data_IF_962142253687
#
_entry.id   IF_962142253687
#
_cell.length_a   1.000
_cell.length_b   1.000
_cell.length_c   1.000
_cell.angle_alpha   90.00
_cell.angle_beta   90.00
_cell.angle_gamma   90.00
#
_symmetry.space_group_name_H-M   'P 1'
#
loop_
_entity.id
_entity.type
_entity.pdbx_description
1 polymer ?
#
# COMPACT_ATOMS: atom_id res chain seq x y z
N UNK A 1 -9.74 -18.96 20.18
CA UNK A 1 -10.59 -19.15 19.25
C UNK A 1 -9.60 -19.69 17.65
N UNK A 2 -9.06 -21.00 17.75
CA UNK A 2 -8.72 -21.31 16.68
C UNK A 2 -8.49 -21.08 15.50
N UNK A 3 -8.22 -19.44 14.75
CA UNK A 3 -8.51 -19.13 13.57
C UNK A 3 -7.67 -20.10 11.98
N UNK A 4 -8.12 -20.57 11.67
CA UNK A 4 -7.49 -21.29 9.98
C UNK A 4 -7.52 -20.52 8.89
N UNK A 5 -6.17 -20.05 8.75
CA UNK A 5 -6.08 -19.09 7.34
C UNK A 5 -6.38 -20.17 6.10
N UNK A 6 -7.22 -20.77 5.57
CA UNK A 6 -7.36 -21.34 4.53
C UNK A 6 -8.33 -20.40 3.95
N UNK A 7 -8.14 -19.85 2.56
CA UNK A 7 -8.99 -18.89 1.76
C UNK A 7 -9.75 -19.98 0.90
N UNK A 8 -10.90 -19.32 0.60
CA UNK A 8 -11.24 -19.56 -1.07
C UNK A 8 -10.83 -18.56 -1.86
N UNK A 9 -9.70 -18.49 -2.68
CA UNK A 9 -9.15 -17.79 -3.16
C UNK A 9 -10.41 -17.06 -4.58
N UNK A 10 -10.62 -18.31 -5.19
CA UNK A 10 -11.91 -17.85 -6.64
C UNK A 10 -13.39 -17.13 -6.01
N UNK A 11 -13.47 -17.68 -4.83
CA UNK A 11 -14.54 -16.91 -4.48
C UNK A 11 -14.11 -15.58 -3.78
N UNK A 12 -12.86 -14.99 -3.00
CA UNK A 12 -12.41 -13.99 -3.07
C UNK A 12 -12.63 -13.14 -4.10
N UNK A 13 -11.91 -13.31 -5.29
CA UNK A 13 -11.93 -12.88 -6.36
C UNK A 13 -13.33 -12.25 -7.31
N UNK A 14 -14.23 -13.39 -7.00
CA UNK A 14 -15.18 -13.23 -7.22
C UNK A 14 -16.35 -12.16 -6.50
N UNK A 15 -16.02 -12.42 -5.28
CA UNK A 15 -17.06 -10.88 -4.39
C UNK A 15 -16.31 -9.69 -4.58
N UNK A 16 -14.92 -9.86 -4.81
CA UNK A 16 -14.31 -8.48 -4.79
C UNK A 16 -14.42 -7.91 -6.11
N UNK A 17 -14.95 -8.42 -7.47
CA UNK A 17 -15.27 -8.06 -8.71
C UNK A 17 -17.02 -7.28 -8.06
N UNK A 18 -17.65 -7.48 -7.33
CA UNK A 18 -18.98 -6.79 -7.18
C UNK A 18 -18.68 -5.67 -6.59
N UNK A 19 -19.31 -4.62 -7.26
CA UNK A 19 -19.37 -3.30 -6.81
C UNK A 19 -17.93 -2.28 -6.93
N UNK A 20 -17.04 -2.92 -8.05
CA UNK A 20 -16.12 -2.55 -8.82
C UNK A 20 -16.31 -1.18 -9.26
N UNK A 21 -18.00 -1.21 -10.00
CA UNK A 21 -18.22 0.10 -10.77
C UNK A 21 -17.43 0.22 -12.08
N UNK A 22 -18.12 0.94 -12.87
CA UNK A 22 -17.77 1.62 -14.20
C UNK A 22 -16.25 2.02 -14.29
N UNK A 23 -15.71 1.44 -15.25
CA UNK A 23 -14.47 2.23 -15.77
C UNK A 23 -14.34 3.54 -15.56
N UNK A 24 -13.85 4.24 -15.83
CA UNK A 24 -13.91 5.59 -16.90
C UNK A 24 -14.04 5.46 -17.91
N UNK A 25 -15.00 6.23 -18.82
CA UNK A 25 -15.24 6.30 -20.19
C UNK A 25 -14.04 7.25 -20.75
N UNK A 26 -12.78 6.67 -21.75
CA UNK A 26 -11.74 6.30 -21.89
C UNK A 26 -11.36 6.17 -23.39
N UNK A 27 -10.89 6.59 -24.40
CA UNK A 27 -10.76 5.70 -25.85
C UNK A 27 -8.99 4.95 -25.16
N UNK A 28 -8.96 4.11 -26.06
CA UNK A 28 -7.78 3.13 -26.13
C UNK A 28 -6.21 3.80 -26.02
N UNK A 29 -6.23 4.86 -27.24
CA UNK A 29 -4.96 6.02 -27.12
C UNK A 29 -4.89 6.59 -26.00
N UNK A 30 -5.55 7.39 -25.23
CA UNK A 30 -5.76 7.88 -23.89
C UNK A 30 -5.41 7.21 -22.92
N UNK A 31 -6.06 5.87 -22.66
CA UNK A 31 -5.50 4.85 -22.04
C UNK A 31 -3.90 4.17 -21.90
N UNK A 32 -3.35 3.95 -23.09
CA UNK A 32 -1.92 3.67 -23.73
C UNK A 32 -0.81 5.09 -23.43
N UNK A 33 -1.59 6.70 -23.64
CA UNK A 33 -0.91 7.73 -23.04
C UNK A 33 -0.80 7.65 -21.53
N UNK A 34 -1.50 7.53 -20.42
CA UNK A 34 -1.87 7.33 -19.48
C UNK A 34 -0.65 6.50 -18.54
N UNK A 35 -1.17 5.09 -18.99
CA UNK A 35 -0.39 3.95 -19.03
C UNK A 35 1.24 4.47 -18.66
N UNK A 36 1.42 4.52 -19.81
CA UNK A 36 3.12 5.40 -20.30
C UNK A 36 3.33 6.28 -19.33
N UNK A 37 2.93 7.48 -18.97
CA UNK A 37 2.92 8.13 -18.53
C UNK A 37 3.40 7.87 -17.08
N UNK A 38 2.34 7.27 -16.37
CA UNK A 38 2.30 6.64 -15.04
C UNK A 38 3.47 5.89 -14.98
N UNK A 39 4.17 4.86 -16.18
CA UNK A 39 5.56 3.92 -15.73
C UNK A 39 6.56 5.07 -16.03
N UNK A 40 6.54 5.96 -16.62
CA UNK A 40 7.79 7.28 -16.60
C UNK A 40 7.88 8.06 -15.39
N UNK A 41 6.66 8.35 -15.09
CA UNK A 41 6.90 9.15 -14.05
C UNK A 41 7.14 8.23 -12.48
N UNK A 42 6.71 7.15 -12.64
CA UNK A 42 7.18 5.74 -11.41
C UNK A 42 8.62 5.57 -11.70
N UNK A 43 9.28 5.12 -12.74
CA UNK A 43 10.81 5.22 -12.77
C UNK A 43 11.27 6.45 -12.31
N UNK A 44 10.99 7.91 -12.47
CA UNK A 44 11.56 9.28 -12.23
C UNK A 44 11.52 9.33 -10.72
N UNK A 45 10.51 8.84 -9.94
CA UNK A 45 10.39 9.09 -8.36
C UNK A 45 10.89 8.31 -7.67
N UNK A 46 11.76 6.75 -8.49
CA UNK A 46 12.55 6.14 -7.68
C UNK A 46 13.73 6.77 -7.03
N UNK A 47 14.24 7.29 -8.55
CA UNK A 47 15.55 8.52 -8.28
C UNK A 47 15.17 9.85 -7.17
N UNK A 48 14.16 10.06 -7.40
CA UNK A 48 13.79 11.50 -6.53
C UNK A 48 13.62 10.92 -5.14
N UNK A 49 13.03 9.23 -5.05
CA UNK A 49 13.17 8.89 -3.70
C UNK A 49 14.46 8.57 -2.83
N UNK A 50 14.84 7.87 -3.45
CA UNK A 50 16.20 7.16 -2.72
C UNK A 50 17.52 8.69 -3.00
N UNK A 51 17.08 9.48 -3.61
CA UNK A 51 17.74 10.92 -3.07
C UNK A 51 17.48 11.45 -1.81
N UNK A 52 16.16 11.51 -1.65
CA UNK A 52 15.60 12.14 -0.36
C UNK A 52 15.68 10.83 0.75
N UNK A 53 16.14 10.10 0.37
CA UNK A 53 16.02 8.46 1.30
C UNK A 53 17.86 8.33 1.96
N UNK A 54 18.70 9.06 0.77
CA UNK A 54 19.96 8.79 0.84
C UNK A 54 20.93 7.31 0.70
N UNK A 55 19.68 6.57 -0.26
CA UNK A 55 19.83 5.30 -0.60
C UNK A 55 20.50 4.93 -1.88
N UNK A 56 21.00 4.65 -2.53
CA UNK A 56 21.43 4.11 -3.80
C UNK A 56 20.38 3.97 -4.60
N UNK A 57 20.03 4.66 -6.01
CA UNK A 57 18.64 4.59 -6.91
C UNK A 57 18.40 3.29 -7.27
N UNK A 58 19.64 2.39 -7.58
CA UNK A 58 19.67 0.95 -8.34
C UNK A 58 18.38 0.01 -7.46
N UNK A 59 18.39 0.65 -5.68
CA UNK A 59 17.52 -0.09 -5.14
C UNK A 59 15.97 0.61 -5.05
N UNK A 60 15.49 1.13 -5.86
CA UNK A 60 14.25 1.36 -6.06
C UNK A 60 14.10 0.11 -6.98
N UNK A 61 12.21 0.14 -6.91
CA UNK A 61 11.11 -1.01 -7.96
C UNK A 61 11.52 -0.47 -9.29
N UNK A 62 12.17 -1.15 -10.28
CA UNK A 62 12.03 -1.04 -11.36
C UNK A 62 11.05 -1.98 -12.52
N UNK A 63 10.26 -3.11 -11.64
CA UNK A 63 9.38 -3.78 -11.98
C UNK A 63 7.81 -2.60 -11.62
N UNK A 64 7.42 -1.73 -13.07
CA UNK A 64 6.28 -1.03 -12.52
C UNK A 64 4.97 -1.66 -13.60
N UNK A 65 4.31 -2.23 -12.57
CA UNK A 65 2.26 -2.71 -12.78
C UNK A 65 1.66 -1.62 -13.01
N UNK A 66 1.02 -1.04 -13.79
CA UNK A 66 0.25 -0.58 -14.37
C UNK A 66 -1.19 -0.99 -14.14
N UNK A 67 -2.00 -1.25 -13.30
CA UNK A 67 -2.98 -2.29 -13.58
C UNK A 67 -4.54 -1.40 -13.40
N UNK A 68 -5.60 -2.11 -13.55
CA UNK A 68 -7.24 -1.99 -13.20
C UNK A 68 -7.35 -2.34 -11.91
N UNK A 69 -9.09 -2.42 -11.43
CA UNK A 69 -9.03 -2.73 -10.40
C UNK A 69 -8.85 -4.32 -10.31
N UNK A 70 -9.45 -5.05 -11.40
CA UNK A 70 -9.36 -6.92 -11.06
C UNK A 70 -7.75 -6.98 -11.31
N UNK A 71 -7.26 -6.28 -12.17
CA UNK A 71 -5.40 -6.62 -12.01
C UNK A 71 -4.75 -6.80 -10.73
N UNK A 72 -5.00 -5.57 -9.45
CA UNK A 72 -4.92 -5.33 -8.52
C UNK A 72 -5.47 -6.35 -7.45
N UNK A 73 -6.51 -6.46 -8.04
CA UNK A 73 -7.33 -7.79 -7.07
C UNK A 73 -6.84 -8.83 -6.79
N UNK A 74 -6.27 -9.13 -7.98
CA UNK A 74 -5.14 -10.37 -8.38
C UNK A 74 -3.69 -10.25 -7.72
N UNK A 75 -3.34 -9.24 -8.10
CA UNK A 75 -2.11 -8.77 -6.94
C UNK A 75 -2.38 -8.86 -6.20
N UNK A 76 -3.09 -8.28 -4.86
CA UNK A 76 -3.74 -8.13 -3.55
C UNK A 76 -3.88 -9.86 -3.42
N UNK A 77 -4.57 -10.99 -4.16
CA UNK A 77 -5.30 -12.09 -3.76
C UNK A 77 -3.31 -12.51 -3.38
N UNK A 78 -2.80 -12.82 -4.21
CA UNK A 78 -1.23 -13.33 -4.43
C UNK A 78 -0.62 -12.72 -3.29
N UNK A 79 -0.51 -11.55 -3.21
CA UNK A 79 0.75 -10.43 -2.00
C UNK A 79 -0.17 -11.36 -0.61
N UNK A 80 -1.73 -11.53 -0.42
CA UNK A 80 -1.92 -11.80 0.53
C UNK A 80 -2.12 -13.31 0.90
N UNK A 81 -1.84 -14.32 0.15
CA UNK A 81 -1.44 -15.65 0.02
C UNK A 81 -0.55 -15.85 0.83
N UNK A 82 0.55 -15.09 -0.07
CA UNK A 82 2.29 -15.36 0.16
C UNK A 82 2.77 -14.64 1.76
N UNK A 83 1.69 -13.41 2.25
CA UNK A 83 1.68 -13.66 3.75
C UNK A 83 1.33 -14.49 4.43
N UNK A 84 0.23 -14.84 4.10
CA UNK A 84 -0.09 -15.90 4.74
C UNK A 84 0.32 -17.27 4.94
N UNK A 85 1.28 -17.81 4.43
CA UNK A 85 2.18 -18.65 4.12
C UNK A 85 3.43 -18.73 4.86
N UNK A 86 3.56 -17.44 4.81
CA UNK A 86 5.09 -17.22 5.93
C UNK A 86 4.31 -17.81 7.64
N UNK A 87 3.22 -17.77 8.11
CA UNK A 87 2.72 -17.91 9.03
C UNK A 87 2.52 -19.71 9.31
N UNK A 88 2.97 -20.24 9.97
CA UNK A 88 2.49 -21.62 10.21
C UNK A 88 0.81 -21.87 11.43
N UNK A 89 -0.24 -21.81 10.32
CA UNK A 89 -1.27 -22.00 10.52
C UNK A 89 -1.78 -23.33 11.32
N UNK A 90 -2.30 -23.90 12.28
CA UNK A 90 -2.48 -25.23 12.98
C UNK A 90 -3.84 -25.67 11.66
N UNK A 91 -3.47 -26.61 11.14
CA UNK A 91 -4.34 -27.82 10.33
C UNK A 91 -5.61 -27.90 11.15
N UNK A 92 -6.76 -27.96 10.31
CA UNK A 92 -8.02 -28.54 11.21
C UNK A 92 -7.90 -30.12 10.01
N UNK A 93 -8.74 -30.80 10.41
CA UNK A 93 -9.11 -32.39 9.97
C UNK A 93 -10.58 -31.96 8.84
N UNK A 94 -10.22 -32.34 7.34
CA UNK A 94 -11.36 -32.40 6.54
C UNK A 94 -12.76 -32.16 7.28
N UNK A 95 -13.91 -31.42 6.86
CA UNK A 95 -15.03 -31.71 6.63
C UNK A 95 -15.81 -30.32 6.32
N UNK A 96 -17.45 -30.38 6.62
CA UNK A 96 -18.12 -28.81 6.66
C UNK A 96 -17.45 -27.65 7.41
N UNK A 97 -17.10 -27.92 8.40
CA UNK A 97 -17.04 -26.82 8.84
C UNK A 97 -15.95 -26.06 8.34
N UNK A 98 -14.97 -26.59 8.40
CA UNK A 98 -13.66 -26.43 7.31
C UNK A 98 -13.85 -25.86 5.85
N UNK A 99 -14.86 -26.21 5.55
CA UNK A 99 -15.24 -25.89 4.06
C UNK A 99 -16.01 -24.22 4.39
N UNK A 100 -17.15 -24.44 5.23
CA UNK A 100 -17.66 -22.86 5.81
C UNK A 100 -16.59 -21.84 5.88
N UNK A 101 -16.00 -22.53 7.00
CA UNK A 101 -14.80 -21.06 7.41
C UNK A 101 -13.78 -20.79 5.98
N UNK A 102 -13.70 -21.88 5.48
CA UNK A 102 -12.59 -21.59 4.21
C UNK A 102 -13.33 -20.49 3.09
N UNK A 103 -15.13 -21.14 3.00
CA UNK A 103 -15.41 -19.54 2.34
C UNK A 103 -16.09 -18.37 3.11
N UNK A 104 -16.26 -18.28 4.11
CA UNK A 104 -16.28 -17.14 4.88
C UNK A 104 -15.23 -16.38 4.76
N UNK A 105 -14.05 -16.60 5.31
CA UNK A 105 -12.95 -15.94 5.22
C UNK A 105 -12.32 -15.42 3.35
N UNK A 106 -12.56 -16.42 2.82
CA UNK A 106 -12.97 -16.04 1.09
C UNK A 106 -13.79 -14.89 0.73
N UNK A 107 -14.90 -15.01 1.26
CA UNK A 107 -15.85 -13.40 1.58
C UNK A 107 -15.71 -12.44 1.72
N UNK A 108 -15.44 -12.04 3.39
CA UNK A 108 -14.58 -11.30 4.40
C UNK A 108 -13.56 -10.91 3.55
N UNK A 109 -12.13 -11.81 2.98
CA UNK A 109 -11.16 -11.08 2.20
C UNK A 109 -11.81 -10.51 1.09
N UNK A 110 -12.97 -10.72 0.01
CA UNK A 110 -13.27 -10.41 -1.20
C UNK A 110 -13.71 -9.12 -1.11
N UNK A 111 -14.75 -9.10 -0.01
CA UNK A 111 -15.48 -7.51 0.24
C UNK A 111 -14.17 -6.82 0.57
N UNK A 112 -12.79 -6.72 1.49
CA UNK A 112 -11.87 -5.91 1.64
C UNK A 112 -11.19 -5.69 0.53
N UNK A 113 -11.24 -6.25 -0.55
CA UNK A 113 -10.70 -6.35 -1.62
C UNK A 113 -11.42 -5.28 -2.60
N UNK A 114 -12.66 -5.69 -2.61
CA UNK A 114 -13.95 -4.55 -3.52
C UNK A 114 -13.76 -3.23 -3.08
N UNK A 115 -13.25 -3.28 -1.57
CA UNK A 115 -13.48 -1.88 -0.55
C UNK A 115 -12.23 -1.04 -1.44
N UNK A 116 -10.86 -1.74 -1.35
CA UNK A 116 -9.75 -1.63 -1.13
C UNK A 116 -9.26 -1.06 -2.76
N UNK A 117 -9.73 -1.63 -3.52
CA UNK A 117 -9.81 -1.10 -4.84
C UNK A 117 -10.20 0.16 -5.20
N UNK A 118 -10.77 0.53 -4.70
CA UNK A 118 -11.86 2.17 -4.90
C UNK A 118 -10.60 2.93 -4.25
N UNK A 119 -9.89 3.28 -3.66
CA UNK A 119 -9.63 4.30 -2.56
C UNK A 119 -7.50 4.03 -3.34
N UNK A 120 -7.06 2.58 -3.31
CA UNK A 120 -6.04 2.48 -3.43
C UNK A 120 -5.56 3.08 -4.69
N UNK A 121 -4.27 4.13 -4.54
CA UNK A 121 -3.20 4.55 -5.69
C UNK A 121 -2.65 4.10 -6.12
N UNK A 122 -1.80 3.14 -5.30
CA UNK A 122 -0.64 2.16 -5.61
C UNK A 122 -0.11 1.22 -4.71
N UNK A 123 0.52 0.46 -4.61
CA UNK A 123 0.65 -0.59 -3.77
C UNK A 123 1.97 -1.00 -4.14
N UNK A 124 3.11 -1.46 -3.36
CA UNK A 124 4.51 -2.33 -3.57
C UNK A 124 4.26 -3.03 -2.90
N UNK A 125 4.87 -4.72 -3.42
CA UNK A 125 4.91 -6.07 -3.18
C UNK A 125 6.32 -6.51 -2.82
N UNK A 126 6.09 -6.35 -1.38
CA UNK A 126 7.65 -7.20 -0.36
C UNK A 126 7.23 -8.85 -0.43
N UNK A 127 6.43 -9.47 -0.63
CA UNK A 127 5.59 -10.76 0.04
C UNK A 127 5.86 -11.84 -1.50
N UNK A 128 5.79 -11.40 -2.35
CA UNK A 128 5.92 -12.46 -3.23
C UNK A 128 7.10 -12.46 -3.84
N UNK A 129 8.07 -11.82 -3.62
CA UNK A 129 9.15 -11.39 -4.11
C UNK A 129 9.65 -11.11 -5.70
N UNK A 130 8.29 -11.13 -6.09
CA UNK A 130 7.98 -9.80 -7.31
C UNK A 130 9.02 -8.59 -6.95
N UNK A 131 8.90 -7.74 -5.94
CA UNK A 131 9.02 -6.53 -5.57
C UNK A 131 8.80 -5.41 -6.92
N UNK A 132 7.22 -5.82 -7.36
CA UNK A 132 6.97 -4.85 -8.14
C UNK A 132 6.03 -4.11 -7.63
N UNK A 133 5.89 -2.61 -8.23
CA UNK A 133 4.96 -1.65 -7.62
C UNK A 133 3.98 -1.51 -8.69
N UNK A 134 2.46 -2.09 -8.06
CA UNK A 134 1.38 -1.47 -8.51
C UNK A 134 0.85 0.10 -8.84
N UNK A 135 0.11 0.35 -9.34
CA UNK A 135 -0.56 1.93 -9.50
C UNK A 135 -1.66 1.45 -10.04
N UNK A 136 -2.59 1.50 -9.63
CA UNK A 136 -4.28 1.43 -9.91
C UNK A 136 -4.62 2.50 -10.96
N UNK A 137 -4.70 2.67 -12.14
CA UNK A 137 -4.79 3.68 -13.30
C UNK A 137 -6.03 4.19 -12.92
N UNK A 138 -7.39 3.47 -13.08
CA UNK A 138 -9.00 4.03 -12.83
C UNK A 138 -8.99 5.17 -11.50
N UNK A 139 -8.59 4.86 -10.67
CA UNK A 139 -8.75 5.03 -9.27
C UNK A 139 -7.69 6.90 -9.81
N UNK A 140 -6.39 6.61 -9.44
CA UNK A 140 -5.15 7.86 -10.24
C UNK A 140 -6.06 9.06 -11.15
N UNK A 141 -6.59 8.07 -12.09
CA UNK A 141 -7.14 8.90 -13.34
C UNK A 141 -8.51 9.95 -13.08
N UNK A 142 -9.42 8.93 -11.96
CA UNK A 142 -10.72 10.18 -11.43
C UNK A 142 -10.18 10.98 -10.22
N UNK A 143 -9.14 10.28 -9.31
CA UNK A 143 -8.63 11.42 -8.45
C UNK A 143 -8.39 12.65 -9.14
N UNK A 144 -7.25 11.99 -9.88
CA UNK A 144 -6.71 13.16 -10.41
C UNK A 144 -7.74 14.70 -11.31
N UNK A 145 -8.60 14.38 -12.43
CA UNK A 145 -9.50 14.35 -12.37
C UNK A 145 -10.68 15.89 -11.52
N UNK A 146 -11.15 14.77 -10.48
CA UNK A 146 -12.03 15.33 -9.79
C UNK A 146 -11.25 16.49 -8.68
N UNK A 147 -10.14 16.26 -8.12
CA UNK A 147 -9.13 17.58 -7.77
C UNK A 147 -8.63 18.44 -8.25
N UNK A 148 -9.04 18.58 -9.63
CA UNK A 148 -8.31 19.33 -10.90
C UNK A 148 -6.31 19.22 -9.76
N UNK A 149 -5.35 18.03 -9.65
CA UNK A 149 -4.14 17.82 -9.92
C UNK A 149 -3.62 18.76 -11.08
N UNK A 150 -2.19 18.86 -10.98
CA UNK A 150 -1.35 18.91 -11.87
C UNK A 150 -0.53 17.26 -12.05
N UNK A 151 -1.52 16.50 -13.69
CA UNK A 151 -1.04 15.50 -13.64
C UNK A 151 0.60 14.97 -13.39
N UNK A 152 1.17 15.26 -14.28
CA UNK A 152 2.86 15.21 -13.73
C UNK A 152 3.16 15.35 -11.86
N UNK A 153 2.74 16.22 -11.80
CA UNK A 153 2.82 16.23 -10.08
C UNK A 153 2.16 15.26 -9.34
N UNK A 154 1.26 14.97 -9.61
CA UNK A 154 0.17 13.81 -8.94
C UNK A 154 0.23 12.81 -9.15
N UNK A 155 0.83 12.00 -10.12
CA UNK A 155 1.49 10.87 -10.71
C UNK A 155 3.01 10.26 -10.14
N UNK A 156 3.68 11.49 -10.07
CA UNK A 156 5.16 11.19 -9.28
C UNK A 156 4.72 11.61 -7.67
N UNK A 157 4.18 12.04 -7.33
CA UNK A 157 4.00 11.94 -5.93
C UNK A 157 3.14 10.78 -5.30
N UNK A 158 2.27 10.18 -5.66
CA UNK A 158 1.96 8.75 -5.72
C UNK A 158 2.58 8.31 -5.87
N UNK A 159 3.86 8.08 -7.06
CA UNK A 159 4.54 7.23 -7.13
C UNK A 159 5.83 6.95 -6.27
N UNK A 160 6.11 8.28 -5.64
CA UNK A 160 7.60 8.80 -4.61
C UNK A 160 6.58 7.58 -3.17
N UNK A 161 5.95 7.88 -3.57
CA UNK A 161 5.28 7.05 -2.43
C UNK A 161 5.52 5.84 -1.79
N UNK A 162 5.00 5.03 -3.36
CA UNK A 162 5.29 3.51 -2.85
C UNK A 162 6.56 2.61 -3.61
N UNK A 163 7.51 4.10 -4.09
CA UNK A 163 8.91 4.01 -4.71
C UNK A 163 9.72 4.16 -3.07
N UNK A 164 8.83 5.18 -2.15
CA UNK A 164 9.92 4.65 -0.80
C UNK A 164 9.42 3.41 -0.25
N UNK A 165 8.40 2.95 -0.40
CA UNK A 165 8.26 1.30 0.27
C UNK A 165 9.31 0.62 -0.58
N UNK A 166 9.80 0.70 -1.59
CA UNK A 166 10.23 -0.12 -1.89
C UNK A 166 11.56 -0.32 -1.40
N UNK A 167 12.23 1.21 -1.59
CA UNK A 167 13.27 1.35 -0.84
C UNK A 167 13.49 0.98 0.55
N UNK A 168 12.29 1.21 1.33
CA UNK A 168 12.50 1.05 2.84
C UNK A 168 12.48 -0.44 2.88
N UNK A 169 11.65 -1.16 2.18
CA UNK A 169 12.29 -3.04 2.24
C UNK A 169 13.62 -3.16 1.19
N UNK A 170 14.26 -2.34 0.45
CA UNK A 170 15.33 -2.85 0.19
C UNK A 170 16.46 -2.60 1.01
N UNK A 171 16.15 -1.48 1.77
CA UNK A 171 17.23 -0.88 2.89
C UNK A 171 17.17 -2.13 3.72
N UNK A 172 16.02 -2.65 4.21
CA UNK A 172 16.00 -3.40 5.60
C UNK A 172 15.48 -4.54 5.20
N UNK A 173 15.92 -5.51 4.91
CA UNK A 173 15.74 -7.04 4.06
C UNK A 173 14.79 -8.05 5.22
N UNK A 174 15.30 -7.39 7.00
CA UNK A 174 14.60 -8.18 7.98
C UNK A 174 12.99 -7.96 8.03
N UNK A 175 12.60 -6.90 6.94
CA UNK A 175 11.36 -5.87 7.45
C UNK A 175 10.24 -6.94 6.99
N UNK A 176 10.15 -7.70 6.02
CA UNK A 176 9.41 -8.51 5.21
C UNK A 176 9.05 -9.79 6.84
N UNK A 177 10.15 -10.25 7.00
CA UNK A 177 9.90 -11.31 7.96
C UNK A 177 9.32 -10.73 9.68
N UNK A 178 10.16 -9.66 10.12
CA UNK A 178 9.64 -8.71 10.94
C UNK A 178 7.79 -8.69 11.19
N UNK A 179 7.75 -8.15 9.95
CA UNK A 179 5.51 -7.49 9.66
C UNK A 179 4.92 -8.85 9.51
N UNK A 180 5.53 -10.36 9.25
CA UNK A 180 5.67 -12.06 9.07
C UNK A 180 5.02 -12.22 10.10
N UNK A 181 6.23 -12.13 11.13
CA UNK A 181 5.92 -12.85 12.87
C UNK A 181 4.64 -12.21 13.30
N UNK A 182 5.25 -10.54 13.72
CA UNK A 182 4.12 -9.76 14.19
C UNK A 182 2.60 -10.26 13.80
N UNK A 183 2.34 -10.53 12.30
CA UNK A 183 0.80 -10.82 12.01
C UNK A 183 0.68 -12.40 12.34
N UNK A 184 1.51 -13.12 12.56
CA UNK A 184 1.56 -14.67 12.79
C UNK A 184 1.65 -14.63 14.74
N UNK A 185 1.77 -13.69 14.86
CA UNK A 185 1.54 -13.89 16.57
C UNK A 185 0.44 -12.68 17.01
N UNK A 186 -0.20 -12.31 16.01
CA UNK A 186 -1.23 -11.02 16.56
C UNK A 186 -2.40 -11.48 17.15
N UNK A 187 -2.39 -12.65 18.10
CA UNK A 187 -3.62 -12.91 18.94
C UNK A 187 -3.42 -12.13 19.86
N UNK A 188 -2.17 -11.83 20.10
CA UNK A 188 -2.20 -10.79 21.49
C UNK A 188 -1.76 -9.40 21.32
N UNK A 189 -2.53 -8.90 21.77
CA UNK A 189 -2.79 -7.45 21.77
C UNK A 189 -1.87 -6.43 22.04
N UNK A 190 -0.58 -6.97 22.75
CA UNK A 190 0.72 -6.25 23.03
C UNK A 190 1.13 -5.81 21.14
N UNK A 191 1.59 -7.37 20.33
CA UNK A 191 1.68 -7.28 18.88
C UNK A 191 0.86 -6.73 17.84
N UNK A 192 -0.48 -6.27 18.14
CA UNK A 192 -1.80 -5.80 17.30
C UNK A 192 -0.95 -4.20 17.59
N UNK A 193 -0.38 -3.66 18.21
CA UNK A 193 -0.42 -2.00 18.54
C UNK A 193 1.41 -2.42 17.77
N UNK A 194 1.91 -3.01 18.11
CA UNK A 194 3.13 -2.95 17.11
C UNK A 194 3.06 -3.18 15.90
N UNK A 195 2.19 -4.18 15.45
CA UNK A 195 1.87 -4.52 14.03
C UNK A 195 1.71 -2.59 13.34
N UNK A 196 0.29 -2.31 14.15
CA UNK A 196 -0.66 -0.73 13.72
C UNK A 196 0.74 0.27 14.49
N UNK A 197 2.19 0.38 14.91
CA UNK A 197 3.16 1.02 15.39
C UNK A 197 3.89 0.79 13.93
N UNK A 198 4.46 -0.08 13.71
CA UNK A 198 5.04 0.01 12.76
C UNK A 198 4.42 0.28 11.09
N UNK A 199 3.56 -0.21 11.09
CA UNK A 199 2.80 -0.04 9.64
C UNK A 199 2.92 1.43 9.72
N UNK A 200 2.44 2.52 10.68
CA UNK A 200 2.38 3.68 11.53
C UNK A 200 3.43 4.74 10.56
N UNK A 201 4.70 3.94 11.15
CA UNK A 201 6.16 4.73 10.73
C UNK A 201 6.29 4.51 9.20
N UNK A 202 6.03 3.04 9.06
CA UNK A 202 6.34 2.87 7.34
C UNK A 202 5.61 3.89 6.19
N UNK A 203 4.67 4.28 6.30
CA UNK A 203 3.12 4.95 5.72
C UNK A 203 3.53 6.27 5.83
N UNK A 204 3.84 7.04 7.35
CA UNK A 204 4.36 8.26 7.57
C UNK A 204 5.63 8.62 7.11
N UNK A 205 6.48 7.91 7.04
CA UNK A 205 7.69 8.19 6.54
C UNK A 205 7.75 7.65 4.77
N UNK A 206 6.97 6.85 4.31
CA UNK A 206 6.89 6.98 2.89
C UNK A 206 6.12 8.41 2.12
N UNK A 207 5.03 8.87 3.06
CA UNK A 207 4.10 9.95 2.69
C UNK A 207 5.38 11.52 3.19
N UNK A 208 6.79 11.54 4.06
CA UNK A 208 7.44 12.48 4.00
C UNK A 208 8.27 12.26 2.81
N UNK A 209 9.05 11.19 2.30
CA UNK A 209 9.47 10.89 1.44
C UNK A 209 8.88 11.71 0.42
N UNK A 210 7.92 11.13 -0.13
CA UNK A 210 7.27 12.39 -1.76
C UNK A 210 6.87 13.27 -1.08
N UNK A 211 6.83 14.06 -0.17
CA UNK A 211 6.52 15.48 0.26
C UNK A 211 8.23 16.08 -0.42
N UNK A 212 8.87 15.51 -0.04
CA UNK A 212 9.90 16.09 0.23
C UNK A 212 10.92 15.54 -1.13
N UNK A 213 10.52 15.09 -2.09
CA UNK A 213 11.14 15.05 -3.41
C UNK A 213 11.73 16.51 -4.33
N UNK A 214 11.43 17.80 -3.73
CA UNK A 214 11.36 18.93 -4.17
C UNK A 214 11.25 18.99 -5.77
N UNK A 215 10.97 18.23 -6.67
CA UNK A 215 10.59 18.31 -7.89
C UNK A 215 9.25 18.19 -7.96
N UNK A 216 8.42 18.38 -7.33
CA UNK A 216 6.83 18.10 -6.64
C UNK A 216 6.68 19.53 -6.14
N UNK A 217 6.32 20.44 -7.35
CA UNK A 217 5.78 21.90 -6.40
C UNK A 217 4.33 21.55 -5.71
N UNK A 218 3.55 20.97 -6.24
CA UNK A 218 1.90 20.86 -5.70
C UNK A 218 1.91 19.55 -4.89
N UNK A 219 2.91 19.21 -4.31
CA UNK A 219 3.26 18.12 -3.32
C UNK A 219 1.93 18.60 -1.96
N UNK A 220 2.27 19.58 -0.88
CA UNK A 220 1.51 19.94 -0.33
C UNK A 220 -0.12 20.55 -0.61
N UNK A 221 -0.44 21.05 -2.14
CA UNK A 221 -1.49 20.70 -2.21
C UNK A 221 -2.52 19.24 -2.01
N UNK A 222 -1.79 18.70 -3.19
CA UNK A 222 -2.17 17.37 -3.07
C UNK A 222 -2.56 16.67 -1.83
N UNK A 223 -1.47 16.90 -0.69
CA UNK A 223 -1.67 16.13 0.77
C UNK A 223 -2.95 16.71 1.59
N UNK A 224 -2.56 17.90 1.47
CA UNK A 224 -3.90 18.82 1.91
C UNK A 224 -5.56 18.26 1.60
N UNK A 225 -5.57 17.84 0.47
CA UNK A 225 -6.81 17.87 -0.45
C UNK A 225 -6.79 16.12 -0.20
N UNK A 226 -5.57 15.13 0.36
CA UNK A 226 -6.39 14.00 0.31
C UNK A 226 -6.19 13.41 2.36
N UNK A 227 -5.64 14.92 2.89
CA UNK A 227 -5.70 14.52 4.09
C UNK A 227 -7.07 14.54 4.84
N UNK A 228 -7.44 13.20 5.57
CA UNK A 228 -8.87 12.85 5.88
C UNK A 228 -8.99 13.80 7.12
N UNK A 229 -10.23 14.70 7.26
CA UNK A 229 -10.45 15.23 8.56
C UNK A 229 -10.59 14.28 9.37
N UNK A 230 -9.80 14.30 10.92
CA UNK A 230 -10.61 13.40 12.02
C UNK A 230 -12.03 13.64 12.64
N UNK A 231 -12.82 12.23 12.35
CA UNK A 231 -14.18 12.14 12.33
C UNK A 231 -13.92 12.12 14.07
N UNK A 232 -14.65 13.00 14.91
CA UNK A 232 -14.92 12.64 16.45
C UNK A 232 -15.94 11.69 16.57
N UNK A 233 -14.88 10.88 17.38
CA UNK A 233 -16.05 9.63 17.83
C UNK A 233 -15.74 8.31 17.29
N UNK A 234 -14.85 8.16 16.36
CA UNK A 234 -14.41 6.29 16.15
C UNK A 234 -13.17 5.80 16.78
N UNK A 235 -13.42 4.82 17.34
CA UNK A 235 -12.25 4.01 18.10
C UNK A 235 -10.95 3.94 17.93
N UNK A 236 -10.32 2.81 18.26
CA UNK A 236 -8.52 2.80 17.79
C UNK A 236 -8.05 2.26 16.90
N UNK A 237 -9.34 2.16 15.41
CA UNK A 237 -8.91 1.48 14.33
C UNK A 237 -9.39 2.89 13.07
N UNK A 238 -9.21 4.14 13.57
CA UNK A 238 -9.40 5.17 12.53
C UNK A 238 -7.82 5.18 11.70
N UNK A 239 -8.02 4.82 11.23
CA UNK A 239 -6.58 4.65 9.65
C UNK A 239 -5.82 5.95 9.86
N UNK A 240 -7.54 7.22 9.21
CA UNK A 240 -6.64 8.75 9.24
C UNK A 240 -6.00 8.91 10.50
N UNK A 241 -6.60 8.51 11.06
CA UNK A 241 -5.35 9.69 12.61
C UNK A 241 -4.60 8.50 12.90
N UNK A 242 -4.09 7.62 12.65
CA UNK A 242 -2.32 6.77 12.60
C UNK A 242 -1.73 7.17 11.35
N UNK A 243 -2.42 7.65 10.34
CA UNK A 243 -1.70 8.08 9.28
C UNK A 243 -0.64 9.61 9.41
N UNK A 244 -1.98 10.53 9.96
CA UNK A 244 -1.02 11.82 10.32
C UNK A 244 -0.44 11.62 11.66
N UNK A 245 -0.45 10.67 12.32
CA UNK A 245 0.77 10.37 13.50
C UNK A 245 1.87 9.90 13.11
N UNK A 246 1.67 9.42 12.24
CA UNK A 246 2.91 8.84 11.52
C UNK A 246 3.99 9.60 11.08
N UNK A 247 3.35 10.34 10.08
CA UNK A 247 4.31 11.75 9.53
C UNK A 247 4.53 12.80 10.46
N UNK A 248 3.65 12.98 11.80
CA UNK A 248 3.83 13.76 12.17
C UNK A 248 5.19 13.58 13.36
N UNK A 249 5.51 11.95 13.85
CA UNK A 249 6.26 11.70 14.30
C UNK A 249 7.51 11.59 12.96
N UNK A 250 7.64 11.65 11.93
CA UNK A 250 8.46 11.67 10.96
C UNK A 250 9.00 13.19 10.86
N UNK A 251 8.03 13.92 10.78
CA UNK A 251 8.86 15.52 10.90
C UNK A 251 8.94 16.05 12.29
N UNK A 252 8.69 15.71 13.78
CA UNK A 252 9.50 15.78 14.54
C UNK A 252 10.74 15.38 14.77
N UNK A 253 10.89 13.86 14.49
CA UNK A 253 12.01 12.76 14.24
C UNK A 253 13.32 14.13 13.67
N UNK A 254 12.79 14.49 12.29
CA UNK A 254 13.47 15.31 11.67
C UNK A 254 14.13 16.59 11.73
N UNK A 255 13.26 16.98 13.08
CA UNK A 255 13.07 18.72 13.62
C UNK A 255 14.16 18.44 14.73
N UNK A 256 14.25 17.14 15.35
CA UNK A 256 15.14 17.13 16.37
C UNK A 256 16.49 16.43 16.41
N UNK A 257 16.76 15.59 15.02
CA UNK A 257 17.98 15.44 14.88
C UNK A 257 18.33 15.29 13.24
N UNK A 258 19.74 14.92 12.70
CA UNK A 258 19.96 14.73 11.47
C UNK A 258 19.50 14.44 10.35
N UNK A 259 19.75 14.76 9.25
CA UNK A 259 19.03 13.73 7.88
C UNK A 259 18.96 12.48 8.17
N UNK A 260 19.52 11.33 8.71
CA UNK A 260 19.68 9.97 8.24
C UNK A 260 19.25 8.99 10.08
N UNK A 261 18.26 10.00 10.93
CA UNK A 261 17.70 9.82 12.31
C UNK A 261 16.48 8.54 11.62
N UNK A 262 15.99 8.98 10.43
CA UNK A 262 14.79 8.80 9.96
C UNK A 262 15.30 6.69 9.57
N UNK A 263 16.37 7.02 8.89
CA UNK A 263 16.60 5.84 8.24
C UNK A 263 17.30 5.05 9.35
N UNK A 264 17.58 5.19 10.02
CA UNK A 264 17.97 4.27 11.32
C UNK A 264 17.05 3.60 12.22
N UNK A 265 16.14 3.46 11.80
CA UNK A 265 15.08 2.35 11.93
C UNK A 265 14.80 1.11 10.58
N UNK A 266 15.60 1.51 9.63
CA UNK A 266 15.54 0.99 8.20
C UNK A 266 17.40 -0.03 8.29
#
# INVERSE_FOLDING_TARGET
MWLLMEVHWPLAARVARLGHGDLPDVTRPEVAAFVADLKQQARAAGELAARVMRLDPSQAATDIRVVDRDGWVRAASGITQAALDVVEWPRRSAGLRRELVRRGLGTLLGVGFAVGSRWLLGQYDSFTGSKALYLVAPNMWNLERARGFVPRDFRRWVAAHEQAHALQFAAAPWLTDHLAELVGSAEQRGTLDRVVATMTFLEGHADWVSDNTRRIRTASRMRRSLAHKPRRGRGPLDKAAQYANGREFCLVVRKLSTHNALMAAF
#
